data_IF_266906337789
#
_entry.id   IF_266906337789
#
_cell.length_a   1.000
_cell.length_b   1.000
_cell.length_c   1.000
_cell.angle_alpha   90.00
_cell.angle_beta   90.00
_cell.angle_gamma   90.00
#
_symmetry.space_group_name_H-M   'P 1'
#
loop_
_entity.id
_entity.type
_entity.pdbx_description
1 polymer ?
#
# COMPACT_ATOMS: atom_id res chain seq x y z
N UNK A 1 11.53 -13.25 -2.63
CA UNK A 1 11.55 -11.97 -1.17
C UNK A 1 10.26 -12.59 -1.45
N UNK A 2 10.30 -12.09 0.34
CA UNK A 2 8.78 -12.46 1.13
C UNK A 2 8.33 -11.08 0.74
N UNK A 3 7.13 -10.59 0.83
CA UNK A 3 6.62 -9.43 0.64
C UNK A 3 5.66 -9.62 1.69
N UNK A 4 5.05 -10.30 2.70
CA UNK A 4 4.14 -10.82 3.12
C UNK A 4 5.16 -10.29 5.00
N UNK A 5 6.48 -10.82 4.78
CA UNK A 5 7.62 -10.50 5.90
C UNK A 5 8.09 -8.72 5.58
N UNK A 6 8.16 -8.38 4.74
CA UNK A 6 8.40 -6.78 4.55
C UNK A 6 7.34 -5.97 4.68
N UNK A 7 6.29 -6.55 4.61
CA UNK A 7 4.42 -5.62 4.23
C UNK A 7 4.23 -5.72 6.53
N UNK A 8 4.93 -6.87 7.21
CA UNK A 8 4.72 -6.38 8.50
C UNK A 8 5.88 -5.93 9.12
N UNK A 9 7.13 -5.89 8.64
CA UNK A 9 8.18 -4.68 9.05
C UNK A 9 7.48 -3.34 8.46
N UNK A 10 7.08 -2.74 7.33
CA UNK A 10 6.41 -1.82 7.30
C UNK A 10 4.97 -0.60 8.02
N UNK A 11 4.01 -2.05 7.96
CA UNK A 11 2.73 -2.26 9.46
C UNK A 11 3.69 -1.47 10.73
N UNK A 12 4.76 -2.17 11.27
CA UNK A 12 5.25 -2.03 12.40
C UNK A 12 5.86 -0.82 12.27
N UNK A 13 6.51 -0.11 11.31
CA UNK A 13 7.57 1.10 11.69
C UNK A 13 6.17 2.44 11.71
N UNK A 14 4.98 1.89 10.59
CA UNK A 14 4.25 2.83 10.04
C UNK A 14 3.22 2.93 11.49
N UNK A 15 2.74 1.87 12.05
CA UNK A 15 2.00 1.88 13.37
C UNK A 15 2.76 2.75 14.45
N UNK A 16 4.14 2.32 14.49
CA UNK A 16 5.06 3.41 15.59
C UNK A 16 4.98 5.06 14.90
N UNK A 17 4.96 5.04 14.34
CA UNK A 17 5.11 6.48 13.27
C UNK A 17 3.77 7.20 13.85
N UNK A 18 2.63 6.75 13.00
CA UNK A 18 1.33 7.77 12.79
C UNK A 18 0.04 6.58 14.06
N UNK A 19 0.08 5.77 14.93
CA UNK A 19 -0.41 4.97 16.16
C UNK A 19 -1.60 4.42 14.94
N UNK A 20 -2.74 5.05 15.64
CA UNK A 20 -4.12 4.09 14.80
C UNK A 20 -4.59 4.68 13.62
N UNK A 21 -3.95 5.82 13.35
CA UNK A 21 -4.65 6.93 11.86
C UNK A 21 -4.37 5.80 10.68
N UNK A 22 -3.50 4.45 10.65
CA UNK A 22 -2.76 4.15 9.54
C UNK A 22 -3.11 2.34 9.73
N UNK A 23 -3.94 2.03 9.23
CA UNK A 23 -3.86 0.15 9.16
C UNK A 23 -3.36 -0.13 7.40
N UNK A 24 -2.04 -1.13 7.75
CA UNK A 24 -1.94 -1.89 6.59
C UNK A 24 -2.55 -2.99 6.10
N UNK A 25 -3.07 -3.90 5.35
CA UNK A 25 -3.51 -4.80 4.72
C UNK A 25 -2.56 -5.04 3.62
N UNK A 26 -1.63 -6.75 4.20
CA UNK A 26 -1.02 -7.54 3.20
C UNK A 26 -2.14 -8.09 2.09
N UNK A 27 -2.20 -8.34 0.97
CA UNK A 27 -3.29 -9.47 -0.02
C UNK A 27 -2.31 -10.12 -1.20
N UNK A 28 -2.60 -11.18 -0.98
CA UNK A 28 -1.75 -12.40 -1.56
C UNK A 28 -3.27 -12.50 -2.76
N UNK A 29 -2.93 -11.86 -4.10
CA UNK A 29 -3.45 -11.98 -4.88
C UNK A 29 -3.83 -13.36 -5.76
N UNK A 30 -2.92 -14.39 -5.66
CA UNK A 30 -2.79 -15.74 -6.13
C UNK A 30 -3.35 -16.28 -5.50
N UNK A 31 -3.50 -16.23 -3.95
CA UNK A 31 -4.59 -16.66 -3.12
C UNK A 31 -5.83 -16.29 -3.03
N UNK A 32 -6.21 -14.89 -2.93
CA UNK A 32 -7.90 -14.32 -2.94
C UNK A 32 -8.51 -14.31 -3.96
N UNK A 33 -7.45 -14.22 -5.70
CA UNK A 33 -8.06 -13.72 -6.98
C UNK A 33 -8.30 -12.35 -6.75
N UNK A 34 -8.49 -11.69 -8.13
CA UNK A 34 -9.04 -10.20 -8.36
C UNK A 34 -10.40 -9.61 -8.03
N UNK A 35 -11.11 -10.35 -7.92
CA UNK A 35 -12.73 -10.41 -7.85
C UNK A 35 -13.60 -9.33 -7.05
N UNK A 36 -12.64 -8.88 -5.60
CA UNK A 36 -12.84 -7.57 -4.57
C UNK A 36 -12.09 -6.27 -5.26
N UNK A 37 -10.66 -6.61 -5.76
CA UNK A 37 -9.88 -6.10 -6.40
C UNK A 37 -9.95 -5.28 -7.51
N UNK A 38 -10.87 -4.68 -8.26
CA UNK A 38 -11.18 -4.10 -9.53
C UNK A 38 -10.03 -3.15 -10.03
N UNK A 39 -9.97 -2.34 -8.96
CA UNK A 39 -8.48 -1.48 -9.57
C UNK A 39 -7.31 -1.94 -9.83
N UNK A 40 -6.85 -3.29 -9.73
CA UNK A 40 -5.86 -3.96 -9.83
C UNK A 40 -5.85 -4.25 -11.32
N UNK A 41 -7.16 -4.59 -11.99
CA UNK A 41 -7.57 -5.31 -13.19
C UNK A 41 -6.37 -3.96 -14.50
N UNK A 42 -6.94 -3.10 -14.09
CA UNK A 42 -6.57 -1.89 -14.48
C UNK A 42 -4.80 -1.83 -14.33
N UNK A 43 -4.52 -1.54 -13.21
CA UNK A 43 -3.49 -1.07 -13.07
C UNK A 43 -2.10 -2.65 -13.81
N UNK A 44 -2.80 -3.42 -13.72
CA UNK A 44 -2.25 -4.72 -14.40
C UNK A 44 -1.85 -4.61 -16.10
N UNK A 45 -3.22 -4.19 -16.60
CA UNK A 45 -3.43 -3.75 -17.96
C UNK A 45 -2.28 -2.85 -18.42
N UNK A 46 -1.97 -2.09 -17.56
CA UNK A 46 -1.17 -0.72 -17.70
C UNK A 46 0.63 -1.03 -17.85
N UNK A 47 0.61 -2.62 -17.59
CA UNK A 47 1.94 -3.43 -17.06
C UNK A 47 2.80 -2.88 -15.84
N UNK A 48 2.08 -2.82 -15.35
CA UNK A 48 2.84 -2.22 -13.87
C UNK A 48 2.82 -3.25 -12.91
N UNK A 49 4.25 -3.71 -12.03
CA UNK A 49 4.63 -4.96 -11.88
C UNK A 49 3.99 -5.19 -10.56
N UNK A 50 3.64 -6.55 -10.09
CA UNK A 50 3.72 -6.23 -8.72
C UNK A 50 5.29 -6.23 -7.78
N UNK A 51 4.98 -5.73 -6.23
CA UNK A 51 3.98 -5.84 -5.64
C UNK A 51 3.06 -4.25 -5.98
N UNK A 52 2.05 -4.04 -5.89
CA UNK A 52 1.21 -2.78 -5.94
C UNK A 52 0.50 -2.22 -4.93
N UNK A 53 1.41 -1.02 -4.59
CA UNK A 53 0.65 -0.46 -3.25
C UNK A 53 -0.48 0.63 -3.08
N UNK A 54 -1.39 0.18 -2.53
CA UNK A 54 -3.23 1.61 -2.48
C UNK A 54 -2.51 2.08 -1.63
N UNK A 55 -3.38 3.10 -1.90
CA UNK A 55 -3.06 4.19 -0.32
C UNK A 55 -4.86 4.73 -0.47
N UNK A 56 -5.53 4.68 0.64
CA UNK A 56 -7.17 4.60 0.59
C UNK A 56 -7.85 4.55 -0.84
N UNK A 57 -7.54 3.35 -1.75
CA UNK A 57 -8.24 2.47 -2.57
C UNK A 57 -7.31 2.83 -3.75
N UNK A 58 -6.77 3.68 -3.84
CA UNK A 58 -5.95 4.22 -5.11
C UNK A 58 -4.26 3.82 -5.11
N UNK A 59 -3.98 2.96 -6.54
CA UNK A 59 -2.73 2.83 -6.34
C UNK A 59 -1.73 4.09 -6.62
N UNK A 60 -0.48 3.98 -5.38
CA UNK A 60 0.19 4.77 -5.87
C UNK A 60 2.04 3.92 -6.06
N UNK A 61 1.96 3.22 -5.88
CA UNK A 61 3.39 2.56 -5.99
C UNK A 61 3.24 1.20 -6.84
N UNK A 62 4.25 0.85 -7.71
CA UNK A 62 4.29 -0.86 -8.23
C UNK A 62 6.02 -1.06 -8.24
N UNK A 63 6.22 -2.07 -8.15
CA UNK A 63 7.63 -2.65 -8.29
C UNK A 63 8.49 -2.67 -7.20
N UNK A 64 7.47 -2.96 -6.17
CA UNK A 64 8.81 -2.60 -4.72
C UNK A 64 7.82 -1.85 -3.74
N UNK A 65 8.15 -2.22 -2.63
CA UNK A 65 8.06 -2.03 -0.80
C UNK A 65 8.73 -0.37 -0.98
N UNK A 66 7.73 0.81 -0.75
CA UNK A 66 8.47 2.52 -0.52
C UNK A 66 8.13 2.94 0.66
N UNK A 67 8.63 2.34 1.16
CA UNK A 67 8.26 2.57 3.47
C UNK A 67 8.82 4.50 3.20
N UNK A 68 10.01 4.91 2.48
CA UNK A 68 9.64 6.09 2.98
C UNK A 68 8.72 7.26 2.06
N UNK A 69 9.12 6.73 0.84
CA UNK A 69 7.33 7.38 0.07
C UNK A 69 5.97 7.32 0.42
N UNK A 70 5.50 6.31 1.23
CA UNK A 70 4.18 5.66 1.40
C UNK A 70 4.38 6.56 2.70
N UNK A 71 5.32 6.92 3.56
CA UNK A 71 5.54 7.81 4.99
C UNK A 71 5.25 9.10 4.63
N UNK A 72 6.02 10.08 3.47
CA UNK A 72 5.22 10.80 2.55
C UNK A 72 4.36 11.14 2.46
N UNK A 73 3.76 10.21 1.81
CA UNK A 73 2.27 10.27 1.24
C UNK A 73 1.65 10.65 2.33
N UNK A 74 1.36 9.89 3.59
CA UNK A 74 1.04 9.71 4.97
C UNK A 74 0.40 11.51 5.31
N UNK A 75 2.08 11.65 5.57
CA UNK A 75 2.41 13.15 6.42
C UNK A 75 1.61 13.90 5.54
N UNK A 76 1.60 13.68 4.36
CA UNK A 76 0.92 14.76 3.59
C UNK A 76 -0.70 14.67 3.56
N UNK A 77 -1.45 13.99 3.77
CA UNK A 77 -2.28 13.47 3.87
C UNK A 77 -3.10 14.11 5.10
N UNK A 78 -2.12 13.43 5.86
CA UNK A 78 -2.47 14.06 7.69
C UNK A 78 -2.08 15.60 8.09
N UNK A 79 -1.47 16.79 7.21
CA UNK A 79 -1.09 17.71 7.00
C UNK A 79 -2.84 18.36 6.39
N UNK A 80 -3.11 17.76 4.98
CA UNK A 80 -4.08 17.95 4.30
C UNK A 80 -5.39 18.14 4.92
N UNK A 81 -6.09 17.37 6.19
CA UNK A 81 -6.79 17.29 6.94
C UNK A 81 -7.31 18.51 7.67
N UNK A 82 -6.61 19.99 7.24
CA UNK A 82 -7.14 21.37 8.19
C UNK A 82 -7.63 21.95 6.67
N UNK A 83 -8.42 21.84 6.58
CA UNK A 83 -9.23 22.66 5.28
C UNK A 83 -10.47 22.66 6.21
#
# INVERSE_FOLDING_TARGET
MDYAELTAKMSEDLKQTYGDKVEVKYVNVDQVGLADYPVMNQVLQMGYPYPITLINGQPKFAGGIMTPEVKQVIDETLKGSSN
#
